data_IF_539577835782
#
_entry.id   IF_539577835782
#
_cell.length_a   1.000
_cell.length_b   1.000
_cell.length_c   1.000
_cell.angle_alpha   90.00
_cell.angle_beta   90.00
_cell.angle_gamma   90.00
#
_symmetry.space_group_name_H-M   'P 1'
#
loop_
_entity.id
_entity.type
_entity.pdbx_description
1 polymer ?
#
# COMPACT_ATOMS: atom_id res chain seq x y z
N UNK A 1 19.57 -2.77 29.96
CA UNK A 1 18.77 -0.99 30.26
C UNK A 1 19.59 -0.53 29.34
N UNK A 2 18.71 0.14 27.99
CA UNK A 2 18.93 0.62 27.11
C UNK A 2 17.90 0.88 25.98
N UNK A 3 16.58 0.39 26.32
CA UNK A 3 15.08 0.27 25.42
C UNK A 3 14.64 1.70 24.73
N UNK A 4 15.32 2.26 25.77
CA UNK A 4 14.87 3.74 24.91
C UNK A 4 15.40 4.71 24.23
N UNK A 5 16.64 4.11 24.05
CA UNK A 5 18.16 4.65 22.84
C UNK A 5 17.61 3.80 22.02
N UNK A 6 16.94 2.36 21.49
CA UNK A 6 16.90 1.59 20.84
C UNK A 6 15.19 1.98 20.16
N UNK A 7 14.12 2.02 20.70
CA UNK A 7 13.48 2.45 20.30
C UNK A 7 12.87 3.32 19.86
N UNK A 8 13.70 4.51 20.19
CA UNK A 8 13.87 6.06 19.21
C UNK A 8 14.51 5.92 18.09
N UNK A 9 15.70 4.74 18.01
CA UNK A 9 16.26 4.99 16.82
C UNK A 9 15.35 4.01 15.47
N UNK A 10 14.32 2.77 16.02
CA UNK A 10 13.71 2.22 15.47
C UNK A 10 12.70 3.14 14.80
N UNK A 11 12.41 3.66 15.82
CA UNK A 11 11.02 5.14 15.34
C UNK A 11 11.69 5.67 14.63
N UNK A 12 12.56 6.34 14.44
CA UNK A 12 13.21 7.21 13.23
C UNK A 12 13.67 6.66 11.85
N UNK A 13 14.22 5.33 11.67
CA UNK A 13 14.17 4.24 10.82
C UNK A 13 12.98 4.18 10.10
N UNK A 14 11.89 3.70 10.73
CA UNK A 14 10.62 3.52 10.93
C UNK A 14 9.89 4.65 9.53
N UNK A 15 10.08 5.64 10.56
CA UNK A 15 9.58 7.41 10.06
C UNK A 15 9.92 7.39 8.67
N UNK A 16 11.69 7.41 8.36
CA UNK A 16 11.91 7.32 7.26
C UNK A 16 11.65 6.45 6.18
N UNK A 17 11.46 5.10 6.53
CA UNK A 17 11.13 4.05 5.55
C UNK A 17 9.14 4.71 5.13
N UNK A 18 8.68 4.91 5.90
CA UNK A 18 7.08 5.39 5.92
C UNK A 18 6.63 6.07 4.73
N UNK A 19 7.47 7.32 5.26
CA UNK A 19 7.17 8.93 4.39
C UNK A 19 7.44 7.99 2.78
N UNK A 20 8.13 7.59 2.08
CA UNK A 20 8.39 7.48 1.15
C UNK A 20 7.14 5.95 0.39
N UNK A 21 7.15 5.37 1.14
CA UNK A 21 5.78 4.38 1.10
C UNK A 21 4.91 4.92 0.96
N UNK A 22 4.51 5.70 1.80
CA UNK A 22 2.71 6.97 1.79
C UNK A 22 2.73 7.79 0.67
N UNK A 23 4.14 8.23 -0.35
CA UNK A 23 4.01 9.05 -1.10
C UNK A 23 3.60 7.96 -2.41
N UNK A 24 4.54 7.19 -2.58
CA UNK A 24 4.70 5.99 -3.44
C UNK A 24 3.08 5.60 -3.87
N UNK A 25 2.14 5.13 -2.65
CA UNK A 25 1.08 4.22 -2.52
C UNK A 25 0.11 5.59 -3.26
N UNK A 26 -0.28 6.99 -2.83
CA UNK A 26 -0.98 7.96 -2.83
C UNK A 26 -0.68 8.46 -4.67
N UNK A 27 0.87 8.19 -5.07
CA UNK A 27 1.11 8.63 -6.73
C UNK A 27 0.67 8.06 -7.52
N UNK A 28 0.26 6.22 -7.23
CA UNK A 28 -0.06 5.41 -7.77
C UNK A 28 -1.45 4.92 -7.67
N UNK A 29 -2.20 5.45 -6.70
CA UNK A 29 -3.75 5.99 -6.87
C UNK A 29 -4.20 7.09 -7.39
N UNK A 30 -3.31 8.18 -7.60
CA UNK A 30 -3.76 8.79 -9.08
C UNK A 30 -4.39 10.45 -7.44
N UNK A 31 -4.65 10.02 -6.20
CA UNK A 31 -4.60 10.99 -5.36
C UNK A 31 -3.49 11.77 -5.17
N UNK A 32 -3.85 13.10 -4.32
CA UNK A 32 -2.44 14.11 -4.03
C UNK A 32 -1.68 13.32 -2.90
N UNK A 33 -0.82 13.53 -2.65
CA UNK A 33 0.25 12.96 -1.96
C UNK A 33 0.10 13.63 -0.63
N UNK A 34 -0.44 14.47 -0.08
CA UNK A 34 -0.85 15.07 1.11
C UNK A 34 -2.13 13.83 1.76
N UNK A 35 -2.76 13.55 0.92
CA UNK A 35 -4.16 12.98 1.26
C UNK A 35 -3.53 11.38 2.32
N UNK A 36 -2.22 11.23 1.84
CA UNK A 36 -2.18 9.62 1.51
C UNK A 36 -0.95 9.52 2.82
N UNK A 37 -0.36 10.74 3.25
CA UNK A 37 0.31 10.99 4.27
C UNK A 37 -0.35 11.44 5.84
N UNK A 38 -1.52 12.59 5.52
CA UNK A 38 -2.49 12.81 6.35
C UNK A 38 -3.31 11.34 7.31
N UNK A 39 -3.40 10.54 6.44
CA UNK A 39 -4.26 9.05 6.68
C UNK A 39 -3.44 7.88 7.32
N UNK A 40 -2.18 8.25 7.03
CA UNK A 40 -0.83 7.54 7.76
C UNK A 40 -0.56 7.88 8.61
N UNK A 41 -0.90 9.55 9.17
CA UNK A 41 -0.40 9.94 10.49
C UNK A 41 -1.68 9.73 11.36
N UNK A 42 -2.88 9.97 10.92
CA UNK A 42 -4.13 9.87 11.83
C UNK A 42 -4.25 8.16 12.22
N UNK A 43 -3.84 6.99 11.14
CA UNK A 43 -4.56 6.17 11.12
C UNK A 43 -2.93 5.19 11.92
N UNK A 44 -1.91 5.89 12.39
CA UNK A 44 -0.90 5.55 12.79
C UNK A 44 -1.24 6.42 14.33
N UNK A 45 -1.69 7.44 14.98
CA UNK A 45 -1.80 7.67 16.11
C UNK A 45 -2.71 7.17 16.58
N UNK A 46 -4.55 6.76 15.80
CA UNK A 46 -5.16 5.95 16.68
C UNK A 46 -5.42 4.67 16.97
N UNK A 47 -4.60 4.02 15.63
CA UNK A 47 -4.55 2.65 16.30
C UNK A 47 -3.04 2.43 17.36
N UNK A 48 -2.41 2.87 17.26
CA UNK A 48 -1.12 3.09 18.75
C UNK A 48 -1.69 3.42 19.60
N UNK A 49 -2.58 4.08 20.11
CA UNK A 49 -3.27 4.62 21.01
C UNK A 49 -4.33 3.62 22.08
N UNK A 50 -4.49 2.45 20.89
CA UNK A 50 -5.70 1.68 21.32
C UNK A 50 -5.08 0.08 21.26
N UNK A 51 -3.48 0.17 20.49
CA UNK A 51 -2.89 -1.20 20.74
C UNK A 51 -2.32 -1.27 21.97
N UNK A 52 -2.42 -2.53 22.25
CA UNK A 52 -1.53 -3.25 23.57
C UNK A 52 -0.22 -3.48 23.07
N UNK A 53 0.36 -3.84 21.79
CA UNK A 53 1.10 -4.27 21.88
C UNK A 53 2.31 -3.61 21.33
N UNK A 54 3.54 -3.55 21.81
CA UNK A 54 4.57 -2.82 21.80
C UNK A 54 5.59 -2.97 20.77
N UNK A 55 5.21 -3.56 19.86
CA UNK A 55 5.89 -3.65 18.08
C UNK A 55 4.87 -3.26 17.02
N UNK A 56 3.76 -3.11 17.38
CA UNK A 56 2.99 -2.53 16.57
C UNK A 56 2.97 -1.13 15.53
N UNK A 57 3.25 -1.23 14.51
CA UNK A 57 3.60 -0.13 13.38
C UNK A 57 2.06 -0.69 12.32
N UNK A 58 1.19 0.83 12.69
CA UNK A 58 0.28 0.87 11.62
C UNK A 58 0.71 1.98 10.46
N UNK A 59 0.34 1.34 9.33
CA UNK A 59 0.60 2.21 8.24
C UNK A 59 -0.57 1.89 7.01
N UNK A 60 -0.70 2.18 5.96
CA UNK A 60 -2.15 2.62 4.88
C UNK A 60 -1.04 0.93 3.79
N UNK A 61 -2.34 -0.08 4.02
CA UNK A 61 -1.21 -1.08 3.23
C UNK A 61 -1.73 -0.96 1.51
N UNK A 62 -0.80 -1.12 0.84
CA UNK A 62 -0.78 -1.22 -0.87
C UNK A 62 -1.78 -1.84 -1.21
N UNK A 63 -2.09 -2.94 -0.74
CA UNK A 63 -3.45 -3.70 -1.10
C UNK A 63 -4.40 -3.76 -0.89
N UNK A 64 -4.72 -2.65 0.23
CA UNK A 64 -5.96 -2.02 0.14
C UNK A 64 -6.96 -0.86 -0.47
N UNK A 65 -5.91 -0.32 -0.72
CA UNK A 65 -6.03 0.44 -2.11
C UNK A 65 -6.50 -0.05 -3.84
N UNK A 66 -6.28 -1.15 -4.00
CA UNK A 66 -6.47 -2.06 -5.22
C UNK A 66 -7.73 -2.30 -5.13
N UNK A 67 -8.38 -2.96 -3.66
CA UNK A 67 -9.48 -3.07 -3.29
C UNK A 67 -10.50 -2.13 -3.31
N UNK A 68 -10.06 -1.11 -2.98
CA UNK A 68 -11.16 -0.02 -2.81
C UNK A 68 -11.35 0.55 -4.54
N UNK A 69 -10.42 0.44 -5.05
CA UNK A 69 -10.80 0.95 -6.61
C UNK A 69 -11.56 -0.18 -7.60
N UNK A 70 -11.16 -1.40 -7.18
CA UNK A 70 -12.00 -2.67 -7.37
C UNK A 70 -13.52 -2.40 -7.22
N UNK A 71 -13.32 -2.00 -6.21
CA UNK A 71 -14.81 -2.36 -5.22
C UNK A 71 -15.97 -1.15 -6.00
N UNK A 72 -14.79 0.14 -6.07
CA UNK A 72 -15.90 1.23 -6.37
C UNK A 72 -16.37 1.26 -7.87
N UNK A 73 -15.61 0.66 -8.30
CA UNK A 73 -15.77 -0.05 -9.98
C UNK A 73 -17.26 -1.39 -10.25
N UNK A 74 -16.86 -2.03 -9.23
CA UNK A 74 -18.43 -2.67 -9.01
C UNK A 74 -19.55 -2.38 -8.37
N UNK A 75 -19.85 -1.41 -7.65
CA UNK A 75 -20.66 -0.52 -6.72
C UNK A 75 -21.17 0.29 -7.27
N UNK A 76 -20.62 1.47 -8.22
CA UNK A 76 -20.86 2.18 -8.83
C UNK A 76 -21.42 3.87 -8.22
N UNK A 77 -21.67 3.27 -6.67
CA UNK A 77 -21.98 4.15 -5.84
C UNK A 77 -21.26 4.41 -4.71
N UNK A 78 -20.80 5.83 -4.39
CA UNK A 78 -19.51 6.10 -3.02
C UNK A 78 -21.00 5.85 -1.56
N UNK A 79 -21.70 6.23 -1.49
CA UNK A 79 -22.07 6.47 -1.16
C UNK A 79 -22.59 4.91 -0.57
N UNK A 80 -22.57 3.60 -1.59
CA UNK A 80 -23.01 2.20 -0.79
C UNK A 80 -21.45 1.70 -0.37
N UNK A 81 -20.41 2.31 -1.08
CA UNK A 81 -18.77 1.81 -0.83
C UNK A 81 -18.41 2.03 0.54
N UNK A 82 -19.12 3.87 0.93
CA UNK A 82 -18.71 4.16 2.27
C UNK A 82 -19.33 3.46 3.84
N UNK A 83 -21.03 3.16 3.05
CA UNK A 83 -21.38 1.72 4.05
C UNK A 83 -20.72 0.39 4.24
N UNK A 84 -20.26 -0.03 2.98
CA UNK A 84 -19.76 -1.51 3.09
C UNK A 84 -18.25 -1.00 3.73
N UNK A 85 -17.65 -0.18 4.20
CA UNK A 85 -16.49 0.33 4.64
C UNK A 85 -16.71 0.57 5.98
N UNK A 86 -17.87 1.20 6.44
CA UNK A 86 -18.37 0.99 7.77
C UNK A 86 -18.60 -0.32 8.58
N UNK A 87 -18.81 -0.89 7.62
CA UNK A 87 -19.57 -2.22 8.09
C UNK A 87 -18.30 -3.85 8.21
N UNK A 88 -17.19 -3.46 7.21
CA UNK A 88 -16.33 -4.00 7.32
C UNK A 88 -15.26 -3.72 8.49
N UNK A 89 -15.20 -2.29 8.88
CA UNK A 89 -15.02 -1.68 10.22
C UNK A 89 -15.46 -2.40 11.58
N UNK A 90 -17.02 -2.57 11.20
CA UNK A 90 -17.42 -3.01 12.43
C UNK A 90 -17.38 -4.60 12.80
N UNK A 91 -17.43 -5.28 11.70
CA UNK A 91 -16.89 -6.58 11.83
C UNK A 91 -15.55 -6.59 12.59
N UNK A 92 -14.91 -6.08 11.53
CA UNK A 92 -12.99 -6.11 12.05
C UNK A 92 -13.03 -6.03 13.48
N UNK A 93 -13.90 -5.01 14.03
CA UNK A 93 -14.28 -4.87 15.70
C UNK A 93 -14.56 -5.98 16.11
N UNK A 94 -15.84 -6.68 15.50
CA UNK A 94 -16.46 -7.73 16.29
C UNK A 94 -15.65 -8.83 16.00
N UNK A 95 -14.89 -9.34 15.41
CA UNK A 95 -13.36 -10.20 15.36
C UNK A 95 -12.71 -9.70 16.53
N UNK A 96 -11.98 -8.52 17.12
CA UNK A 96 -11.58 -7.94 17.71
C UNK A 96 -12.23 -8.32 19.01
N UNK A 97 -13.22 -8.08 18.69
CA UNK A 97 -13.83 -8.89 20.65
C UNK A 97 -13.71 -10.28 21.07
N UNK A 98 -14.33 -11.26 19.92
CA UNK A 98 -14.46 -12.27 19.36
C UNK A 98 -12.93 -13.05 19.40
N UNK A 99 -11.65 -12.29 19.95
CA UNK A 99 -10.37 -12.57 19.87
C UNK A 99 -10.10 -14.11 18.39
N UNK A 100 -10.61 -13.50 17.91
CA UNK A 100 -10.25 -14.11 16.27
C UNK A 100 -8.94 -13.99 15.96
N UNK A 101 -8.12 -13.13 16.46
CA UNK A 101 -6.65 -12.84 16.38
C UNK A 101 -5.93 -14.16 17.28
N UNK A 102 -6.55 -15.42 17.76
CA UNK A 102 -5.96 -16.66 17.90
C UNK A 102 -5.87 -17.15 17.33
N UNK A 103 -6.58 -17.73 16.12
CA UNK A 103 -6.16 -18.22 14.93
C UNK A 103 -5.06 -17.81 14.05
N UNK A 104 -4.20 -16.40 14.32
CA UNK A 104 -2.96 -16.50 13.70
C UNK A 104 -1.72 -17.20 14.29
N UNK A 105 -1.80 -17.61 15.46
CA UNK A 105 -0.83 -18.69 16.21
C UNK A 105 -0.90 -19.92 15.49
N UNK A 106 -1.87 -20.41 14.68
CA UNK A 106 -2.16 -21.29 13.60
C UNK A 106 -1.43 -21.41 12.43
N UNK A 107 -1.04 -19.82 12.44
CA UNK A 107 0.06 -20.04 11.08
C UNK A 107 1.43 -20.76 10.97
N UNK A 108 1.63 -21.46 10.55
CA UNK A 108 3.19 -22.37 10.65
C UNK A 108 4.23 -21.35 9.88
N UNK A 109 5.42 -21.35 10.75
CA UNK A 109 6.44 -20.62 10.47
C UNK A 109 6.98 -20.33 9.05
N UNK A 110 6.59 -21.44 8.45
CA UNK A 110 7.01 -21.30 7.33
C UNK A 110 6.42 -20.31 6.11
N UNK A 111 5.18 -19.79 6.15
CA UNK A 111 4.44 -19.66 5.60
C UNK A 111 4.98 -17.83 5.96
N UNK A 112 5.15 -17.46 6.97
CA UNK A 112 6.03 -16.06 7.32
C UNK A 112 6.82 -15.95 6.83
N UNK A 113 7.53 -16.92 6.88
CA UNK A 113 9.13 -16.91 6.34
C UNK A 113 8.87 -16.41 4.62
N UNK A 114 7.77 -17.36 4.23
CA UNK A 114 7.94 -17.84 2.87
C UNK A 114 7.01 -16.25 2.55
N UNK A 115 5.91 -15.23 3.06
CA UNK A 115 5.95 -13.85 3.10
C UNK A 115 7.16 -12.97 2.77
N UNK A 116 7.75 -12.99 3.70
CA UNK A 116 8.74 -11.96 4.08
C UNK A 116 9.97 -12.83 2.91
N UNK A 117 10.32 -13.90 2.78
CA UNK A 117 11.44 -13.86 1.33
C UNK A 117 10.68 -12.98 0.41
N UNK A 118 9.01 -13.37 -0.21
CA UNK A 118 8.54 -13.21 -1.24
C UNK A 118 8.47 -11.28 -1.84
N UNK A 119 8.18 -10.79 -0.37
CA UNK A 119 8.16 -9.70 0.34
C UNK A 119 9.56 -8.95 -0.45
N UNK A 120 10.87 -9.40 -0.05
CA UNK A 120 12.51 -9.00 -0.40
C UNK A 120 12.61 -9.26 -1.97
N UNK A 121 12.33 -10.66 -2.66
CA UNK A 121 12.30 -11.02 -4.29
C UNK A 121 11.46 -9.19 -4.82
N UNK A 122 10.15 -9.55 -4.39
CA UNK A 122 9.47 -8.22 -4.95
C UNK A 122 10.42 -6.74 -4.86
N UNK A 123 10.68 -6.29 -3.97
CA UNK A 123 11.76 -5.60 -3.56
C UNK A 123 13.04 -5.21 -4.31
N UNK A 124 13.59 -6.59 -5.04
CA UNK A 124 14.35 -6.90 -5.51
C UNK A 124 14.12 -6.51 -6.87
N UNK A 125 13.25 -7.07 -7.26
CA UNK A 125 12.59 -7.00 -8.63
C UNK A 125 12.40 -5.68 -9.00
N UNK A 126 11.85 -4.64 -7.94
CA UNK A 126 11.60 -3.62 -8.28
C UNK A 126 12.95 -2.42 -8.19
N UNK A 127 13.80 -3.06 -7.62
CA UNK A 127 15.71 -2.03 -7.70
C UNK A 127 16.09 -2.39 -9.09
N UNK A 128 15.78 -3.44 -9.30
CA UNK A 128 16.58 -4.16 -10.73
C UNK A 128 16.18 -2.95 -12.13
N UNK A 129 15.10 -2.19 -12.22
CA UNK A 129 15.15 -1.15 -13.36
C UNK A 129 15.50 -0.36 -12.82
N UNK A 130 15.79 0.18 -11.79
CA UNK A 130 16.01 1.93 -11.26
C UNK A 130 17.85 1.29 -11.16
N UNK A 131 18.38 0.41 -10.25
CA UNK A 131 19.45 0.52 -11.05
C UNK A 131 20.09 0.27 -12.34
N UNK A 132 19.65 -1.08 -13.12
CA UNK A 132 20.31 -0.69 -14.63
C UNK A 132 20.05 0.61 -15.74
N UNK A 133 18.93 1.36 -15.24
CA UNK A 133 19.03 2.69 -16.22
C UNK A 133 18.66 2.60 -17.07
N UNK A 134 18.07 1.29 -17.72
CA UNK A 134 17.32 1.22 -18.99
C UNK A 134 15.87 2.22 -19.68
N UNK A 135 16.30 3.32 -20.37
CA UNK A 135 15.09 3.95 -20.29
C UNK A 135 14.04 4.02 -21.63
N UNK A 136 14.07 2.44 -21.03
CA UNK A 136 12.27 1.60 -22.07
C UNK A 136 12.02 1.08 -20.98
N UNK A 137 11.30 1.90 -19.90
CA UNK A 137 10.08 1.90 -18.69
C UNK A 137 8.89 1.45 -19.16
N UNK A 138 8.45 1.73 -20.55
CA UNK A 138 6.97 1.32 -21.21
C UNK A 138 6.96 -0.06 -21.64
N UNK A 139 8.01 -1.04 -22.38
CA UNK A 139 7.69 -2.36 -22.25
C UNK A 139 8.19 -3.02 -21.43
N UNK A 140 8.83 -3.31 -20.67
CA UNK A 140 9.40 -4.61 -19.11
C UNK A 140 8.18 -4.48 -18.25
N UNK A 141 7.62 -3.47 -17.93
CA UNK A 141 6.65 -2.52 -16.74
C UNK A 141 5.44 -3.33 -17.47
N UNK A 142 5.04 -3.22 -18.69
CA UNK A 142 3.79 -3.88 -19.48
C UNK A 142 3.86 -5.24 -19.54
N UNK A 143 5.16 -5.87 -19.35
CA UNK A 143 5.41 -7.48 -19.67
C UNK A 143 5.01 -8.21 -18.74
N UNK A 144 5.83 -7.31 -17.36
CA UNK A 144 6.01 -7.97 -16.49
C UNK A 144 3.90 -8.25 -15.73
N UNK A 145 3.47 -6.82 -15.87
CA UNK A 145 1.72 -6.94 -15.57
C UNK A 145 0.64 -7.72 -16.45
N UNK A 146 1.37 -8.35 -17.54
CA UNK A 146 0.59 -9.43 -18.18
C UNK A 146 0.87 -10.61 -18.04
N UNK A 147 2.21 -11.13 -17.21
CA UNK A 147 2.56 -12.42 -17.00
C UNK A 147 1.84 -12.77 -15.43
N UNK A 148 1.12 -11.87 -14.78
CA UNK A 148 -0.11 -11.96 -13.61
C UNK A 148 -0.79 -12.81 -14.58
N UNK A 149 -1.46 -13.94 -13.38
CA UNK A 149 -2.23 -14.61 -13.19
C UNK A 149 -3.64 -13.95 -12.78
N UNK A 150 -3.91 -12.37 -13.40
CA UNK A 150 -4.86 -11.88 -12.48
C UNK A 150 -6.17 -11.85 -13.78
N UNK A 151 -7.24 -12.36 -13.02
CA UNK A 151 -8.49 -12.38 -13.72
C UNK A 151 -8.68 -11.03 -14.90
N UNK A 152 -8.99 -11.33 -16.15
CA UNK A 152 -9.80 -10.24 -16.69
C UNK A 152 -10.44 -9.03 -16.85
N UNK A 153 -11.02 -9.35 -15.05
CA UNK A 153 -12.05 -7.82 -14.99
C UNK A 153 -11.50 -6.67 -14.41
N UNK A 154 -9.80 -7.32 -14.19
CA UNK A 154 -9.59 -5.78 -13.00
C UNK A 154 -8.17 -5.47 -14.18
N UNK A 155 -8.59 -4.77 -15.75
CA UNK A 155 -8.13 -4.20 -16.88
C UNK A 155 -8.17 -2.74 -16.07
N UNK A 156 -6.81 -2.51 -14.66
CA UNK A 156 -6.75 -1.12 -14.69
C UNK A 156 -6.77 0.00 -15.66
N UNK A 157 -7.48 1.18 -15.45
CA UNK A 157 -7.14 2.07 -16.94
C UNK A 157 -5.68 2.31 -17.08
N UNK A 158 -5.99 2.40 -18.50
CA UNK A 158 -4.78 2.18 -19.18
C UNK A 158 -3.16 2.58 -18.61
N UNK A 159 -1.93 1.80 -18.69
CA UNK A 159 -0.66 2.46 -18.17
C UNK A 159 -0.53 3.81 -18.35
N UNK A 160 -1.30 4.84 -19.36
CA UNK A 160 -0.83 6.27 -19.94
C UNK A 160 -1.22 6.84 -18.88
N UNK A 161 -1.87 6.32 -17.59
CA UNK A 161 -2.42 7.31 -16.26
C UNK A 161 -1.03 7.25 -15.59
N UNK A 162 -0.30 6.36 -15.69
CA UNK A 162 0.90 6.02 -14.39
C UNK A 162 2.01 6.38 -14.71
N UNK A 163 2.49 6.55 -16.50
CA UNK A 163 3.34 6.91 -16.53
C UNK A 163 3.21 8.56 -17.00
N UNK A 164 2.17 9.13 -16.80
CA UNK A 164 2.28 10.78 -17.56
C UNK A 164 2.17 11.35 -16.19
N UNK A 165 2.61 10.97 -14.97
CA UNK A 165 2.66 11.46 -13.59
C UNK A 165 4.71 11.97 -12.76
N UNK A 166 5.33 11.05 -13.57
CA UNK A 166 6.87 10.99 -13.25
C UNK A 166 7.54 11.33 -14.17
N UNK A 167 7.29 12.38 -15.31
CA UNK A 167 8.20 13.12 -16.00
C UNK A 167 7.76 14.08 -16.86
N UNK A 168 6.74 15.00 -17.25
CA UNK A 168 5.55 15.41 -18.35
C UNK A 168 5.65 17.15 -17.20
N UNK A 169 5.90 17.32 -16.60
CA UNK A 169 5.88 19.19 -16.62
C UNK A 169 6.94 19.49 -17.66
N UNK A 170 6.41 19.68 -18.84
CA UNK A 170 7.28 21.07 -20.01
C UNK A 170 7.16 20.46 -21.09
N UNK A 171 5.53 20.19 -21.32
CA UNK A 171 5.01 21.17 -22.65
C UNK A 171 3.60 20.29 -22.87
N UNK A 172 2.04 21.21 -22.39
CA UNK A 172 0.93 21.59 -23.32
C UNK A 172 0.41 23.09 -22.86
N UNK A 173 1.59 23.80 -22.83
CA UNK A 173 0.44 25.39 -23.08
C UNK A 173 1.13 26.15 -23.97
N UNK A 174 0.50 25.97 -25.26
CA UNK A 174 0.18 26.55 -26.69
C UNK A 174 -0.02 25.79 -27.65
N UNK A 175 -0.92 25.87 -28.04
CA UNK A 175 -1.89 25.94 -29.41
C UNK A 175 -3.76 25.94 -28.80
N UNK A 176 -4.16 27.38 -29.50
CA UNK A 176 -2.87 28.41 -30.67
C UNK A 176 -3.67 27.46 -31.61
#
# INVERSE_FOLDING_TARGET
MNTLRQDSLAGIVVFLVALPLCLGIAQASGLPPFVGLLTGIIGGLVVTTLSPSRFAVSGPAAGLVTIVVAAIESLGSFSVFLMALVLAGVLQLLFGILRAGRFISLVPASVIKGMLAAIGILLIMQQIPVALRYGGRDRTCRRWFRATPLSPSLRLPSPRAACSCSGCGARRLSAG
#
